data_IF_485941369717
#
_entry.id   IF_485941369717
#
_cell.length_a   1.000
_cell.length_b   1.000
_cell.length_c   1.000
_cell.angle_alpha   90.00
_cell.angle_beta   90.00
_cell.angle_gamma   90.00
#
_symmetry.space_group_name_H-M   'P 1'
#
loop_
_entity.id
_entity.type
_entity.pdbx_description
1 polymer ?
#
# COMPACT_ATOMS: atom_id res chain seq x y z
N UNK A 1 4.06 -10.66 42.60
CA UNK A 1 4.24 -11.34 41.51
C UNK A 1 4.15 -10.31 40.03
N UNK A 2 5.76 -10.40 38.96
CA UNK A 2 5.85 -9.19 37.98
C UNK A 2 4.49 -9.82 37.13
N UNK A 3 3.51 -9.21 36.55
CA UNK A 3 2.44 -9.78 35.34
C UNK A 3 3.59 -10.32 34.27
N UNK A 4 3.24 -11.41 33.72
CA UNK A 4 4.62 -11.63 32.80
C UNK A 4 4.58 -11.02 30.87
N UNK A 5 3.21 -10.25 30.83
CA UNK A 5 2.73 -9.50 30.12
C UNK A 5 3.10 -8.64 29.97
N UNK A 6 3.43 -7.64 31.15
CA UNK A 6 4.11 -6.44 31.27
C UNK A 6 5.53 -6.32 31.08
N UNK A 7 6.34 -7.41 31.48
CA UNK A 7 7.71 -7.99 31.33
C UNK A 7 8.10 -8.32 30.20
N UNK A 8 7.05 -8.66 29.17
CA UNK A 8 7.86 -8.66 27.60
C UNK A 8 7.32 -7.73 26.87
N UNK A 9 6.05 -6.82 27.18
CA UNK A 9 6.13 -5.59 26.43
C UNK A 9 7.34 -4.60 27.09
N UNK A 10 8.14 -4.93 28.14
CA UNK A 10 9.26 -4.10 28.08
C UNK A 10 10.21 -4.53 27.56
N UNK A 11 10.31 -5.77 27.47
CA UNK A 11 11.56 -6.61 26.77
C UNK A 11 11.69 -6.14 25.38
N UNK A 12 10.31 -6.28 25.06
CA UNK A 12 10.69 -6.23 23.41
C UNK A 12 9.53 -5.03 22.92
N UNK A 13 9.73 -4.07 23.53
CA UNK A 13 8.85 -2.39 23.69
C UNK A 13 9.70 -2.16 21.65
N UNK A 14 10.55 -2.07 22.12
CA UNK A 14 11.29 -1.37 20.60
C UNK A 14 11.17 -1.84 19.20
N UNK A 15 11.05 -3.50 19.42
CA UNK A 15 10.52 -4.08 18.19
C UNK A 15 8.72 -3.99 17.86
N UNK A 16 8.19 -4.26 18.70
CA UNK A 16 7.04 -4.00 19.13
C UNK A 16 6.02 -2.46 18.68
N UNK A 17 6.89 -1.21 18.67
CA UNK A 17 6.78 0.10 18.94
C UNK A 17 6.69 -0.07 17.24
N UNK A 18 8.08 -0.50 16.46
CA UNK A 18 8.40 -0.08 15.03
C UNK A 18 7.62 -1.13 14.22
N UNK A 19 7.13 -2.21 14.80
CA UNK A 19 6.01 -2.96 13.97
C UNK A 19 4.53 -1.91 13.96
N UNK A 20 4.22 -0.80 15.06
CA UNK A 20 3.15 -0.27 15.08
C UNK A 20 3.25 0.63 14.23
N UNK A 21 4.52 1.23 14.25
CA UNK A 21 4.65 2.73 12.95
C UNK A 21 4.93 1.89 11.29
N UNK A 22 5.16 0.80 11.31
CA UNK A 22 5.10 -0.17 10.09
C UNK A 22 3.62 0.00 9.78
N UNK A 23 2.84 -0.49 10.46
CA UNK A 23 1.49 -0.63 10.32
C UNK A 23 0.57 0.67 10.09
N UNK A 24 0.95 1.44 10.77
CA UNK A 24 1.20 3.11 10.41
C UNK A 24 1.09 3.61 8.93
N UNK A 25 2.17 2.93 7.89
CA UNK A 25 2.72 2.89 7.11
C UNK A 25 1.71 2.88 6.06
N UNK A 26 1.25 1.64 6.72
CA UNK A 26 0.39 0.39 5.49
C UNK A 26 -1.33 1.52 5.44
N UNK A 27 -1.69 2.09 6.95
CA UNK A 27 -2.92 2.79 6.74
C UNK A 27 -2.43 3.97 6.08
N UNK A 28 -1.55 4.71 5.92
CA UNK A 28 -1.12 6.25 4.89
C UNK A 28 -1.28 5.54 3.06
N UNK A 29 -0.58 4.32 3.46
CA UNK A 29 -0.75 3.83 1.98
C UNK A 29 -2.08 3.99 1.46
N UNK A 30 -3.06 3.47 2.12
CA UNK A 30 -4.56 3.10 1.78
C UNK A 30 -5.28 4.09 1.74
N UNK A 31 -4.88 5.72 2.72
CA UNK A 31 -5.90 7.06 2.75
C UNK A 31 -5.13 7.93 2.16
N UNK A 32 -3.91 7.40 1.04
CA UNK A 32 -3.39 8.43 0.09
C UNK A 32 -3.23 7.59 -1.10
N UNK A 33 -4.19 6.19 -1.64
CA UNK A 33 -4.11 5.51 -2.74
C UNK A 33 -3.85 6.16 -3.89
N UNK A 34 -4.90 7.11 -4.22
CA UNK A 34 -4.81 7.84 -5.45
C UNK A 34 -3.59 8.81 -5.09
N UNK A 35 -2.70 9.57 -4.20
CA UNK A 35 -1.49 10.41 -4.44
C UNK A 35 -0.88 9.88 -4.61
N UNK A 36 0.09 9.52 -5.51
CA UNK A 36 1.37 9.01 -6.03
C UNK A 36 2.11 8.92 -5.31
N UNK A 37 2.54 10.46 -4.82
CA UNK A 37 3.85 10.68 -3.88
C UNK A 37 3.55 10.20 -2.52
N UNK A 38 2.67 10.62 -2.10
CA UNK A 38 2.65 10.46 -0.54
C UNK A 38 2.04 9.11 -0.63
N UNK A 39 1.38 7.92 -1.21
CA UNK A 39 2.08 6.67 -1.30
C UNK A 39 2.90 6.03 -1.54
N UNK A 40 3.69 6.75 -2.00
CA UNK A 40 5.07 6.19 -2.27
C UNK A 40 5.88 6.41 -1.25
N UNK A 41 5.77 7.71 -0.32
CA UNK A 41 6.50 7.61 0.66
C UNK A 41 6.23 6.85 2.11
N UNK A 42 4.71 6.87 1.95
CA UNK A 42 4.34 5.86 3.09
C UNK A 42 4.71 4.68 2.67
N UNK A 43 4.86 4.10 1.34
CA UNK A 43 6.06 2.37 1.25
C UNK A 43 7.05 2.47 1.40
N UNK A 44 7.77 3.51 1.36
CA UNK A 44 8.89 4.06 1.42
C UNK A 44 9.26 3.86 3.35
N UNK A 45 8.20 4.67 3.92
CA UNK A 45 8.59 4.45 5.37
C UNK A 45 8.19 3.30 6.24
N UNK A 46 7.08 2.29 5.11
CA UNK A 46 6.92 0.79 5.68
C UNK A 46 8.13 -0.17 5.44
N UNK A 47 9.05 -0.14 4.44
CA UNK A 47 10.68 -0.45 3.96
C UNK A 47 11.43 -0.57 4.66
N UNK A 48 11.12 1.07 5.23
CA UNK A 48 12.58 1.10 6.25
C UNK A 48 11.78 0.63 7.52
N UNK A 49 11.22 0.72 7.90
CA UNK A 49 10.37 0.47 9.45
C UNK A 49 10.49 -1.65 9.65
N UNK A 50 9.96 -2.02 8.65
CA UNK A 50 10.16 -3.54 8.46
C UNK A 50 11.20 -4.17 8.75
N UNK A 51 12.51 -3.11 7.99
CA UNK A 51 14.18 -3.68 7.70
C UNK A 51 14.64 -3.63 9.34
N UNK A 52 14.42 -2.53 9.76
CA UNK A 52 14.66 -2.27 11.34
C UNK A 52 14.40 -3.70 11.99
N UNK A 53 12.89 -3.80 11.94
CA UNK A 53 12.68 -4.82 13.29
C UNK A 53 13.29 -5.82 13.39
N UNK A 54 14.16 -6.83 12.46
CA UNK A 54 14.90 -7.77 12.79
C UNK A 54 16.06 -7.57 13.44
N UNK A 55 16.71 -6.65 13.62
CA UNK A 55 17.78 -6.44 14.10
C UNK A 55 17.42 -5.56 15.80
N UNK A 56 16.12 -4.74 15.74
CA UNK A 56 16.26 -4.45 17.03
C UNK A 56 15.73 -5.47 17.82
N UNK A 57 15.12 -6.36 17.32
CA UNK A 57 14.60 -7.90 18.61
C UNK A 57 16.12 -8.48 18.32
N UNK A 58 17.23 -8.53 17.86
CA UNK A 58 18.64 -9.35 18.10
C UNK A 58 19.30 -8.74 19.09
N UNK A 59 19.02 -7.37 19.16
CA UNK A 59 19.63 -5.99 20.38
C UNK A 59 18.73 -7.02 21.65
N UNK A 60 17.21 -6.70 21.65
CA UNK A 60 15.65 -7.15 22.77
C UNK A 60 16.32 -8.21 23.45
N UNK A 61 16.76 -9.70 22.26
CA UNK A 61 17.07 -10.67 23.05
C UNK A 61 18.58 -11.19 23.49
N UNK A 62 18.87 -10.21 23.27
CA UNK A 62 20.81 -9.92 23.41
C UNK A 62 20.93 -10.85 24.61
N UNK A 63 20.10 -10.35 26.04
CA UNK A 63 20.57 -10.88 27.13
C UNK A 63 19.87 -12.08 27.74
N UNK A 64 19.20 -12.55 26.41
CA UNK A 64 18.17 -13.92 27.21
C UNK A 64 18.71 -15.26 26.30
N UNK A 65 20.31 -15.70 26.34
CA UNK A 65 20.65 -17.03 25.49
C UNK A 65 19.99 -17.43 24.55
N UNK A 66 18.62 -18.37 25.50
CA UNK A 66 17.97 -18.95 24.99
C UNK A 66 16.91 -18.23 23.99
N UNK A 67 16.40 -17.17 23.98
CA UNK A 67 15.66 -16.57 22.97
C UNK A 67 16.47 -16.05 21.87
N UNK A 68 17.84 -15.35 22.16
CA UNK A 68 18.77 -15.67 21.10
C UNK A 68 18.62 -16.69 20.18
N UNK A 69 19.48 -17.52 20.68
CA UNK A 69 19.75 -18.88 20.13
C UNK A 69 18.27 -19.47 18.98
N UNK A 70 17.25 -19.38 19.64
CA UNK A 70 16.08 -19.58 18.78
C UNK A 70 15.36 -18.40 17.81
N UNK A 71 15.78 -17.11 18.13
CA UNK A 71 15.51 -16.16 17.31
C UNK A 71 16.71 -16.14 16.34
N UNK A 72 17.98 -16.13 16.45
CA UNK A 72 19.00 -16.41 15.43
C UNK A 72 18.63 -17.18 13.99
N UNK A 73 17.68 -18.86 14.72
CA UNK A 73 17.18 -19.77 13.42
C UNK A 73 16.07 -18.96 12.98
N UNK A 74 15.21 -18.23 13.66
CA UNK A 74 14.25 -17.55 13.18
C UNK A 74 14.15 -16.60 12.03
N UNK A 75 15.27 -16.00 12.56
CA UNK A 75 15.75 -14.72 11.59
C UNK A 75 16.11 -15.20 10.16
N UNK A 76 16.98 -16.43 10.41
CA UNK A 76 17.44 -17.24 8.73
C UNK A 76 15.87 -17.60 7.95
N UNK A 77 14.64 -17.72 8.78
CA UNK A 77 13.28 -18.36 8.07
C UNK A 77 13.49 -16.64 7.72
N UNK A 78 13.07 -15.85 8.39
CA UNK A 78 12.63 -14.47 8.01
C UNK A 78 13.57 -14.09 6.55
N UNK A 79 14.77 -14.05 6.82
CA UNK A 79 15.76 -13.92 5.50
C UNK A 79 15.12 -14.20 4.05
N UNK A 80 15.02 -16.11 4.55
CA UNK A 80 14.18 -16.36 3.42
C UNK A 80 12.87 -16.26 2.59
N UNK A 81 12.32 -15.88 3.22
CA UNK A 81 10.77 -15.52 3.35
C UNK A 81 11.28 -14.90 1.56
N UNK A 82 10.66 -15.28 0.70
CA UNK A 82 10.63 -14.77 -0.72
C UNK A 82 9.82 -12.84 -0.88
N UNK A 83 9.16 -13.25 -0.09
CA UNK A 83 8.52 -11.61 -0.41
C UNK A 83 9.24 -10.20 0.74
N UNK A 84 9.70 -11.06 2.14
CA UNK A 84 10.87 -10.58 3.47
C UNK A 84 12.02 -9.91 2.48
N UNK A 85 12.71 -10.98 2.10
CA UNK A 85 14.14 -10.46 0.80
C UNK A 85 13.71 -9.47 -0.47
N UNK A 86 12.63 -9.51 -1.05
CA UNK A 86 12.62 -8.77 -1.66
C UNK A 86 12.03 -7.34 -1.58
N UNK A 87 10.87 -7.16 -0.38
CA UNK A 87 11.06 -5.92 0.10
C UNK A 87 12.16 -5.48 0.63
N UNK A 88 13.28 -6.23 1.26
CA UNK A 88 14.56 -5.66 1.85
C UNK A 88 15.21 -4.72 0.51
N UNK A 89 15.29 -5.84 -0.75
CA UNK A 89 15.94 -5.31 -1.75
C UNK A 89 15.21 -4.18 -2.33
N UNK A 90 14.43 -3.93 -2.42
CA UNK A 90 13.24 -2.55 -2.75
C UNK A 90 13.75 -1.61 -1.91
N UNK A 91 14.16 -1.31 -0.54
CA UNK A 91 14.36 -0.48 0.26
C UNK A 91 15.92 -0.04 -0.42
N UNK A 92 16.19 -1.06 -1.04
CA UNK A 92 18.09 -0.36 -0.83
C UNK A 92 18.04 0.18 -2.49
N UNK A 93 17.29 -0.36 -3.46
CA UNK A 93 16.69 0.47 -4.53
C UNK A 93 16.60 1.98 -4.37
N UNK A 94 15.38 2.02 -3.58
CA UNK A 94 14.50 3.39 -3.08
C UNK A 94 15.86 3.92 -2.97
N UNK A 95 16.67 3.54 -1.96
CA UNK A 95 17.53 4.75 -0.98
C UNK A 95 18.78 4.53 -1.65
N UNK A 96 19.08 4.04 -2.93
CA UNK A 96 20.30 3.92 -3.54
C UNK A 96 20.20 4.32 -4.71
N UNK A 97 19.17 5.10 -6.03
CA UNK A 97 19.33 5.86 -6.95
C UNK A 97 18.16 5.57 -8.05
N UNK A 98 17.21 5.09 -7.65
CA UNK A 98 15.39 5.29 -8.17
C UNK A 98 14.55 5.49 -7.05
N UNK A 99 13.97 5.92 -7.86
CA UNK A 99 12.40 5.92 -7.36
C UNK A 99 11.32 4.88 -7.17
N UNK A 100 10.92 4.03 -6.53
CA UNK A 100 10.49 3.06 -6.62
C UNK A 100 9.26 2.99 -7.98
N UNK A 101 9.97 2.38 -9.26
CA UNK A 101 8.97 2.57 -10.45
C UNK A 101 8.16 1.17 -10.21
N UNK A 102 7.26 1.44 -9.92
CA UNK A 102 5.72 0.39 -9.27
C UNK A 102 5.56 0.21 -10.71
N UNK A 103 5.01 -1.21 -10.96
CA UNK A 103 4.89 -1.91 -12.33
C UNK A 103 3.03 -1.60 -12.08
N UNK A 104 2.59 -0.20 -11.68
CA UNK A 104 1.42 0.33 -11.56
C UNK A 104 0.31 0.75 -12.39
N UNK A 105 -0.97 0.35 -13.01
CA UNK A 105 -1.74 0.67 -14.08
C UNK A 105 -2.94 1.32 -13.52
N UNK A 106 -3.44 2.12 -14.19
CA UNK A 106 -5.08 3.13 -13.98
C UNK A 106 -5.91 2.07 -14.71
N UNK A 107 -6.96 2.64 -14.91
CA UNK A 107 -8.50 2.26 -15.45
C UNK A 107 -9.29 3.41 -15.63
N UNK A 108 -9.27 4.29 -16.82
CA UNK A 108 -10.36 5.09 -16.28
C UNK A 108 -11.79 4.38 -17.39
N UNK A 109 -12.81 4.91 -16.40
CA UNK A 109 -14.03 4.52 -17.32
C UNK A 109 -14.88 4.87 -15.62
N UNK A 110 -16.32 4.11 -16.16
CA UNK A 110 -17.50 4.62 -15.13
C UNK A 110 -18.10 3.56 -14.31
N UNK A 111 -18.50 3.94 -13.10
CA UNK A 111 -18.46 2.92 -12.09
C UNK A 111 -20.22 2.77 -11.64
N UNK A 112 -20.81 1.50 -11.73
CA UNK A 112 -22.18 1.94 -10.39
C UNK A 112 -21.62 1.48 -8.75
N UNK A 113 -21.73 2.72 -8.06
CA UNK A 113 -21.48 1.92 -6.72
C UNK A 113 -19.67 1.73 -6.91
N UNK A 114 -19.73 0.70 -6.43
CA UNK A 114 -17.91 0.00 -5.95
C UNK A 114 -17.29 -1.12 -7.28
N UNK A 115 -18.35 -1.14 -8.36
CA UNK A 115 -17.60 -1.77 -9.34
C UNK A 115 -17.47 -1.23 -10.82
N UNK A 116 -17.14 -1.13 -11.01
CA UNK A 116 -16.77 -0.94 -12.85
C UNK A 116 -17.23 -1.47 -13.81
N UNK A 117 -18.06 -0.93 -14.99
CA UNK A 117 -18.77 -0.85 -15.62
C UNK A 117 -18.45 -1.18 -16.69
N UNK A 118 -17.74 -0.55 -17.53
CA UNK A 118 -16.96 -0.02 -18.61
C UNK A 118 -15.64 0.78 -18.35
N UNK A 119 -14.51 0.68 -18.95
CA UNK A 119 -13.19 1.31 -18.97
C UNK A 119 -12.26 0.65 -19.67
N UNK A 120 -11.44 1.72 -20.09
CA UNK A 120 -10.11 1.68 -20.90
C UNK A 120 -8.85 1.26 -19.55
N UNK A 121 -7.78 0.57 -19.81
CA UNK A 121 -6.26 0.65 -19.02
C UNK A 121 -5.41 1.72 -19.56
N UNK A 122 -5.51 2.84 -19.04
CA UNK A 122 -4.59 4.22 -19.06
C UNK A 122 -2.93 3.36 -18.90
N UNK A 123 -1.70 3.72 -19.23
CA UNK A 123 -0.56 3.36 -18.74
C UNK A 123 0.03 4.53 -18.10
N UNK A 124 -0.38 4.64 -16.61
CA UNK A 124 -0.25 6.03 -15.79
C UNK A 124 1.02 5.72 -15.29
N UNK A 125 2.09 7.27 -15.07
CA UNK A 125 3.27 7.09 -14.77
C UNK A 125 3.21 6.76 -13.24
N UNK A 126 3.92 6.02 -12.23
CA UNK A 126 3.69 5.85 -10.89
C UNK A 126 3.52 6.76 -10.52
N UNK A 127 4.30 8.35 -10.61
CA UNK A 127 4.33 9.10 -10.35
C UNK A 127 3.05 10.22 -10.66
N UNK A 128 2.42 9.85 -11.13
CA UNK A 128 1.08 10.56 -11.24
C UNK A 128 0.32 10.31 -10.67
N UNK A 129 -0.99 11.32 -9.85
CA UNK A 129 -2.24 11.24 -8.87
C UNK A 129 -2.80 10.43 -10.32
N UNK A 130 -4.24 9.80 -9.49
CA UNK A 130 -5.06 9.36 -10.60
C UNK A 130 -6.19 10.46 -11.28
N UNK A 131 -6.20 11.86 -10.99
CA UNK A 131 -6.57 13.24 -11.43
C UNK A 131 -5.73 13.66 -12.98
N UNK A 132 -4.60 13.18 -12.72
CA UNK A 132 -3.62 12.83 -14.44
C UNK A 132 -4.61 12.37 -15.45
N UNK A 133 -4.65 10.98 -14.38
CA UNK A 133 -5.04 9.93 -15.59
C UNK A 133 -6.81 10.22 -16.19
N UNK A 134 -7.92 10.68 -15.56
CA UNK A 134 -8.64 11.13 -16.02
C UNK A 134 -8.85 12.40 -16.93
N UNK A 135 -7.77 13.50 -16.86
CA UNK A 135 -7.70 14.26 -17.42
C UNK A 135 -7.06 14.53 -18.80
N UNK A 136 -6.43 13.08 -18.85
CA UNK A 136 -5.55 12.25 -20.13
C UNK A 136 -6.61 11.94 -20.71
N UNK A 137 -7.55 11.76 -19.75
CA UNK A 137 -8.67 10.96 -21.04
C UNK A 137 -9.64 11.81 -21.72
N UNK A 138 -9.72 12.56 -20.63
CA UNK A 138 -10.67 14.26 -20.95
C UNK A 138 -9.79 14.87 -22.01
N UNK A 139 -8.60 15.31 -22.32
CA UNK A 139 -7.70 15.83 -23.70
C UNK A 139 -7.93 15.24 -24.48
N UNK A 140 -8.07 13.60 -24.35
CA UNK A 140 -7.94 13.01 -25.71
C UNK A 140 -9.88 13.03 -25.93
N UNK A 141 -10.30 12.93 -25.09
CA UNK A 141 -12.26 13.00 -26.05
C UNK A 141 -12.79 14.23 -26.34
N UNK A 142 -11.85 15.47 -25.57
CA UNK A 142 -11.98 16.58 -26.81
C UNK A 142 -11.55 17.18 -28.18
N UNK A 143 -10.61 15.79 -28.06
CA UNK A 143 -9.98 15.90 -29.47
C UNK A 143 -10.42 15.26 -30.71
N UNK A 144 -11.29 14.76 -29.79
CA UNK A 144 -11.97 13.62 -30.76
C UNK A 144 -13.26 13.55 -30.38
N UNK A 145 -14.38 12.82 -29.94
CA UNK A 145 -15.41 12.22 -29.20
C UNK A 145 -14.84 10.68 -28.10
N UNK A 146 -15.72 11.44 -27.02
CA UNK A 146 -15.96 10.38 -25.93
C UNK A 146 -16.63 8.86 -26.37
N UNK A 147 -15.72 8.19 -27.33
CA UNK A 147 -15.67 6.98 -28.14
C UNK A 147 -16.32 5.98 -27.24
N UNK A 148 -15.97 5.86 -25.85
CA UNK A 148 -16.80 5.05 -24.92
C UNK A 148 -17.78 5.06 -24.19
N UNK A 149 -17.93 6.62 -24.02
CA UNK A 149 -19.04 6.95 -23.21
C UNK A 149 -18.97 7.12 -21.94
N UNK A 150 -17.93 7.34 -21.30
CA UNK A 150 -17.55 6.79 -19.90
C UNK A 150 -16.97 8.35 -19.06
N UNK A 151 -17.70 9.63 -20.02
CA UNK A 151 -17.01 10.60 -19.12
C UNK A 151 -19.39 11.21 -19.11
N UNK A 152 -19.37 10.66 -17.57
CA UNK A 152 -20.20 11.34 -17.45
C UNK A 152 -20.27 12.96 -16.71
N UNK A 153 -21.13 14.17 -17.41
CA UNK A 153 -21.13 15.32 -17.48
C UNK A 153 -22.34 16.13 -16.98
N UNK A 154 -23.17 15.00 -16.52
CA UNK A 154 -24.37 15.16 -15.72
C UNK A 154 -24.87 14.08 -14.55
N UNK A 155 -25.58 14.60 -13.58
CA UNK A 155 -26.40 13.41 -12.87
C UNK A 155 -28.13 12.86 -13.08
N UNK A 156 -28.05 12.04 -13.81
CA UNK A 156 -28.94 11.40 -14.47
C UNK A 156 -29.88 10.45 -13.36
N UNK A 157 -29.24 10.38 -12.30
CA UNK A 157 -30.04 9.80 -10.69
C UNK A 157 -29.65 7.91 -11.50
N UNK A 158 -28.61 7.80 -12.02
CA UNK A 158 -28.20 6.13 -12.23
C UNK A 158 -27.27 5.63 -10.89
N UNK A 159 -26.93 6.57 -10.51
CA UNK A 159 -25.40 6.37 -9.39
C UNK A 159 -24.34 6.39 -10.39
N UNK A 160 -24.84 5.77 -12.21
CA UNK A 160 -23.21 6.05 -12.45
C UNK A 160 -22.23 7.12 -12.37
N UNK A 161 -20.85 7.23 -11.98
CA UNK A 161 -19.79 8.23 -12.26
C UNK A 161 -18.54 7.63 -12.72
N UNK A 162 -18.21 9.00 -13.51
CA UNK A 162 -16.72 8.74 -14.35
C UNK A 162 -16.02 8.45 -13.30
N UNK A 163 -14.60 7.50 -13.47
CA UNK A 163 -13.71 7.18 -12.14
C UNK A 163 -12.74 6.94 -12.73
N UNK A 164 -11.27 6.71 -11.68
CA UNK A 164 -10.10 6.20 -12.41
C UNK A 164 -10.06 4.77 -10.76
N UNK A 165 -9.66 3.73 -11.90
CA UNK A 165 -9.37 2.83 -10.76
C UNK A 165 -7.35 2.62 -11.14
N UNK A 166 -6.96 2.86 -9.61
CA UNK A 166 -5.87 2.57 -9.88
C UNK A 166 -5.18 1.08 -9.05
N UNK A 167 -4.17 0.42 -9.27
CA UNK A 167 -3.49 -0.30 -9.17
C UNK A 167 -2.28 -0.27 -8.92
N UNK A 168 -1.36 -0.55 -7.17
CA UNK A 168 -0.66 -0.61 -6.37
C UNK A 168 0.66 -2.37 -6.74
N UNK A 169 1.40 -2.36 -7.82
CA UNK A 169 2.30 -3.25 -7.81
C UNK A 169 3.75 -3.36 -8.14
N UNK A 170 4.42 -4.38 -7.74
CA UNK A 170 5.85 -4.29 -7.74
C UNK A 170 6.42 -5.56 -8.70
N UNK A 171 7.46 -4.68 -9.17
CA UNK A 171 7.96 -5.36 -10.07
C UNK A 171 8.48 -6.93 -9.44
N UNK A 172 7.80 -7.88 -10.32
CA UNK A 172 8.11 -9.60 -10.35
C UNK A 172 6.85 -10.00 -9.15
N UNK A 173 6.12 -9.15 -8.89
CA UNK A 173 4.82 -9.22 -7.77
C UNK A 173 3.65 -8.52 -8.58
N UNK A 174 3.48 -8.97 -10.09
CA UNK A 174 2.69 -8.12 -10.67
C UNK A 174 1.29 -8.05 -10.38
N UNK A 175 1.17 -9.99 -9.82
CA UNK A 175 -0.75 -10.38 -9.68
C UNK A 175 -0.97 -9.91 -8.39
N UNK A 176 -0.16 -9.23 -7.34
CA UNK A 176 0.02 -9.18 -5.78
C UNK A 176 -0.29 -7.44 -5.86
N UNK A 177 -1.35 -7.24 -5.15
CA UNK A 177 -1.07 -6.07 -4.61
C UNK A 177 0.21 -5.55 -3.62
N UNK A 178 0.44 -4.39 -3.45
CA UNK A 178 1.59 -3.84 -2.84
C UNK A 178 1.17 -4.22 -1.05
N UNK A 179 0.09 -3.23 -0.87
CA UNK A 179 -0.74 -3.98 0.31
C UNK A 179 -0.76 -5.01 1.30
N UNK A 180 -0.82 -6.18 0.38
CA UNK A 180 -0.65 -7.20 0.67
C UNK A 180 0.46 -7.67 0.64
N UNK A 181 1.60 -7.68 -0.14
CA UNK A 181 2.70 -7.70 0.35
C UNK A 181 3.56 -7.36 1.64
N UNK A 182 2.95 -6.06 1.88
CA UNK A 182 3.13 -5.00 3.10
C UNK A 182 2.69 -5.99 4.31
N UNK A 183 1.59 -6.57 3.98
CA UNK A 183 0.42 -7.53 5.25
C UNK A 183 1.59 -8.86 5.39
N UNK A 184 1.54 -9.21 4.29
CA UNK A 184 2.38 -10.71 4.93
C UNK A 184 3.81 -10.33 5.28
N UNK A 185 4.67 -9.17 4.83
CA UNK A 185 5.87 -8.62 5.54
C UNK A 185 5.66 -8.45 7.31
N UNK A 186 4.34 -7.46 7.26
CA UNK A 186 4.16 -7.37 8.55
C UNK A 186 3.30 -8.24 9.37
N UNK A 187 2.81 -9.23 9.01
CA UNK A 187 2.25 -10.58 10.56
C UNK A 187 3.52 -11.24 10.25
N UNK A 188 4.23 -11.77 9.34
CA UNK A 188 5.63 -12.56 9.66
C UNK A 188 6.07 -11.63 10.69
N UNK A 189 6.89 -10.47 11.14
CA UNK A 189 6.98 -10.02 12.24
C UNK A 189 6.41 -9.75 13.50
N UNK A 190 5.07 -9.69 12.77
CA UNK A 190 4.00 -9.47 14.49
C UNK A 190 4.05 -10.95 14.82
N UNK A 191 3.89 -12.01 14.13
CA UNK A 191 3.89 -13.40 14.49
C UNK A 191 5.62 -13.75 15.79
N UNK A 192 6.52 -13.29 14.78
CA UNK A 192 7.91 -13.55 15.67
C UNK A 192 7.75 -12.56 17.00
N UNK A 193 7.35 -11.69 16.71
CA UNK A 193 7.45 -10.71 18.41
C UNK A 193 6.18 -11.67 19.57
N UNK A 194 5.40 -12.28 18.78
CA UNK A 194 4.15 -12.69 19.77
C UNK A 194 4.81 -14.25 20.79
N UNK A 195 5.68 -14.96 19.10
CA UNK A 195 6.03 -16.03 19.98
C UNK A 195 7.73 -15.88 20.96
N UNK A 196 8.47 -15.24 20.16
CA UNK A 196 9.15 -14.30 21.84
C UNK A 196 8.38 -13.73 22.88
N UNK A 197 7.44 -13.11 23.01
CA UNK A 197 6.84 -12.74 24.43
C UNK A 197 6.28 -14.23 25.15
N UNK A 198 5.57 -14.89 24.04
CA UNK A 198 5.20 -16.51 24.57
C UNK A 198 6.38 -17.35 25.31
N UNK A 199 7.48 -16.89 25.01
CA UNK A 199 8.81 -17.61 25.18
C UNK A 199 8.80 -17.12 26.84
N UNK A 200 8.43 -15.46 26.81
CA UNK A 200 8.99 -14.61 28.20
C UNK A 200 8.14 -14.94 29.07
N UNK A 201 6.58 -15.99 28.58
CA UNK A 201 5.60 -16.21 29.51
C UNK A 201 4.07 -15.50 29.32
N UNK A 202 4.08 -14.68 28.40
CA UNK A 202 3.32 -13.77 28.20
C UNK A 202 2.21 -14.35 27.81
N UNK A 203 1.14 -14.21 27.64
CA UNK A 203 -0.16 -14.24 26.66
C UNK A 203 -0.42 -13.42 25.69
N UNK A 204 -0.03 -13.28 24.62
CA UNK A 204 -0.73 -12.41 23.68
C UNK A 204 -0.92 -13.04 22.64
N UNK A 205 -2.02 -11.73 21.81
CA UNK A 205 -3.13 -12.21 20.69
C UNK A 205 -2.31 -12.07 19.55
N UNK A 206 -2.48 -13.31 18.55
CA UNK A 206 -1.25 -12.84 17.38
C UNK A 206 -2.11 -11.50 16.29
N UNK A 207 -1.26 -10.52 16.12
CA UNK A 207 -1.53 -9.36 15.80
C UNK A 207 -1.79 -10.18 14.11
N UNK A 208 -2.98 -9.06 13.92
CA UNK A 208 -3.53 -9.01 12.27
C UNK A 208 -3.56 -7.48 11.75
N UNK A 209 -2.93 -7.53 10.58
CA UNK A 209 -2.87 -6.21 10.40
C UNK A 209 -4.32 -6.14 9.28
N UNK A 210 -5.08 -5.58 9.82
CA UNK A 210 -6.24 -4.65 9.67
C UNK A 210 -6.16 -3.79 8.03
N UNK A 211 -6.22 -4.24 7.08
CA UNK A 211 -6.02 -3.47 5.17
C UNK A 211 -7.58 -3.47 5.32
N UNK A 212 -7.78 -2.37 4.57
CA UNK A 212 -9.18 -2.14 4.15
C UNK A 212 -8.97 -2.99 2.59
N UNK A 213 -10.06 -3.62 2.35
CA UNK A 213 -10.35 -3.92 0.95
C UNK A 213 -9.95 -3.16 -0.29
N UNK A 214 -9.18 -3.85 -1.88
CA UNK A 214 -8.21 -2.99 -2.40
C UNK A 214 -9.47 -2.60 -3.19
N UNK A 215 -10.44 -3.01 -3.38
CA UNK A 215 -11.95 -2.27 -3.96
C UNK A 215 -12.19 -1.70 -3.36
N UNK A 216 -12.12 -0.79 -2.03
CA UNK A 216 -12.71 0.14 -1.49
C UNK A 216 -11.89 1.42 -1.73
N UNK A 217 -10.27 1.25 -2.18
CA UNK A 217 -9.40 2.21 -1.78
C UNK A 217 -8.96 2.38 -3.25
N UNK A 218 -8.86 1.66 -4.33
CA UNK A 218 -8.76 1.53 -5.64
C UNK A 218 -9.16 2.39 -6.24
N UNK A 219 -10.93 3.03 -6.44
CA UNK A 219 -11.58 3.63 -7.00
C UNK A 219 -11.36 5.09 -6.19
N UNK A 220 -11.43 6.11 -7.48
CA UNK A 220 -11.82 7.21 -7.03
C UNK A 220 -12.63 7.66 -8.41
N UNK A 221 -13.79 8.51 -7.99
CA UNK A 221 -15.06 9.40 -8.68
C UNK A 221 -14.67 10.29 -8.65
N UNK A 222 -15.05 10.95 -9.58
CA UNK A 222 -15.31 12.23 -10.27
C UNK A 222 -16.46 12.65 -10.26
N UNK A 223 -17.12 14.38 -9.70
CA UNK A 223 -18.05 14.67 -9.72
C UNK A 223 -18.07 15.31 -11.23
N UNK A 224 -19.76 14.64 -11.72
CA UNK A 224 -19.75 15.36 -13.57
C UNK A 224 -20.38 16.20 -14.26
N UNK A 225 -20.45 17.48 -12.71
CA UNK A 225 -20.06 19.17 -13.32
C UNK A 225 -18.67 19.75 -13.26
N UNK A 226 -17.28 18.44 -12.52
CA UNK A 226 -15.72 19.26 -12.37
C UNK A 226 -15.53 18.09 -13.66
N UNK A 227 -16.00 17.18 -14.35
CA UNK A 227 -15.57 16.65 -15.38
C UNK A 227 -16.32 17.55 -16.77
N UNK A 228 -17.29 17.82 -16.62
CA UNK A 228 -18.23 18.64 -17.47
C UNK A 228 -17.43 20.09 -17.88
N UNK A 229 -16.85 20.61 -16.42
CA UNK A 229 -16.00 22.08 -16.54
C UNK A 229 -14.67 21.62 -17.12
N UNK A 230 -14.23 20.33 -16.87
CA UNK A 230 -12.83 19.95 -17.52
C UNK A 230 -12.69 20.07 -18.95
N UNK A 231 -13.75 19.05 -19.39
CA UNK A 231 -14.24 18.87 -20.94
C UNK A 231 -14.20 20.01 -21.58
N UNK A 232 -14.94 20.95 -21.52
CA UNK A 232 -15.42 22.43 -21.88
C UNK A 232 -13.84 23.24 -21.94
N UNK A 233 -13.05 22.84 -20.66
CA UNK A 233 -11.61 23.90 -20.73
C UNK A 233 -10.57 23.00 -21.95
N UNK A 234 -10.89 21.63 -22.38
CA UNK A 234 -10.41 21.32 -23.05
C UNK A 234 -10.23 21.64 -24.35
N UNK A 235 -11.44 21.16 -24.53
CA UNK A 235 -11.86 21.17 -25.73
C UNK A 235 -11.90 23.23 -26.77
N UNK A 236 -11.80 24.28 -25.66
CA UNK A 236 -11.63 25.80 -26.15
C UNK A 236 -10.09 25.86 -26.42
N UNK A 237 -9.44 24.96 -25.66
CA UNK A 237 -7.70 25.15 -25.98
C UNK A 237 -7.82 24.48 -27.48
N UNK A 238 -8.42 23.48 -27.83
CA UNK A 238 -8.43 23.02 -29.21
C UNK A 238 -8.58 24.17 -30.69
N UNK A 239 -9.88 24.67 -29.80
CA UNK A 239 -10.37 25.73 -31.34
C UNK A 239 -10.00 26.67 -31.48
#
# INVERSE_FOLDING_TARGET
MKCPNSAAVKALGSSMDRLNEAQWYVELMQDNYHTANKFRWALTGFLRSIKEIPQIISMEVQQHAELKDWYKEVRKDIQNDPIVKYLSKQRDVVVHKKTLETASSATVGFVRGKQLKLGISVPINPRYDSVEGILMYIDAAARDTDFLGILYTEDDGSGERSAVIREWKLPGYEDVEVTTLCKHAWELMGKTNVALARMLGADFFEPQLKVKPVNEVSIQTYDPDWVKEQLQIAKSEIS
#
